data_IF_107489711190
#
_entry.id   IF_107489711190
#
_cell.length_a   1.000
_cell.length_b   1.000
_cell.length_c   1.000
_cell.angle_alpha   90.00
_cell.angle_beta   90.00
_cell.angle_gamma   90.00
#
_symmetry.space_group_name_H-M   'P 1'
#
loop_
_entity.id
_entity.type
_entity.pdbx_description
1 polymer ?
#
# COMPACT_ATOMS: atom_id res chain seq x y z
N UNK A 1 -19.49 56.76 40.34
CA UNK A 1 -20.16 55.19 39.90
C UNK A 1 -20.74 55.02 38.40
N UNK A 2 -21.69 56.11 37.79
CA UNK A 2 -22.37 55.57 36.39
C UNK A 2 -21.44 55.67 35.22
N UNK A 3 -20.52 56.72 35.38
CA UNK A 3 -19.64 57.10 34.51
C UNK A 3 -17.99 55.70 34.38
N UNK A 4 -17.67 55.17 35.33
CA UNK A 4 -16.84 54.03 35.79
C UNK A 4 -17.52 52.76 34.71
N UNK A 5 -19.14 52.76 34.90
CA UNK A 5 -19.23 51.60 33.88
C UNK A 5 -19.41 51.34 32.41
N UNK A 6 -20.25 52.98 32.10
CA UNK A 6 -20.17 53.00 31.08
C UNK A 6 -18.67 53.06 30.04
N UNK A 7 -17.21 53.08 30.77
CA UNK A 7 -16.29 53.26 30.13
C UNK A 7 -15.56 51.63 30.16
N UNK A 8 -16.15 50.55 31.72
CA UNK A 8 -15.60 49.36 31.49
C UNK A 8 -17.06 48.38 29.99
N UNK A 9 -17.60 48.87 29.96
CA UNK A 9 -18.77 48.29 29.24
C UNK A 9 -18.58 48.67 27.42
N UNK A 10 -17.85 50.26 27.12
CA UNK A 10 -17.63 50.68 26.06
C UNK A 10 -16.20 49.54 25.72
N UNK A 11 -15.42 49.57 26.31
CA UNK A 11 -14.13 48.59 25.98
C UNK A 11 -13.76 47.09 26.49
N UNK A 12 -15.21 46.83 26.69
CA UNK A 12 -15.98 45.06 26.84
C UNK A 12 -16.33 45.34 25.40
N UNK A 13 -16.94 46.00 24.61
CA UNK A 13 -17.63 46.13 23.25
C UNK A 13 -16.39 46.09 22.24
N UNK A 14 -15.64 46.58 22.65
CA UNK A 14 -14.27 46.72 21.73
C UNK A 14 -13.46 46.01 21.61
N UNK A 15 -13.10 45.10 22.53
CA UNK A 15 -12.43 44.16 23.02
C UNK A 15 -13.06 42.57 22.33
N UNK A 16 -14.49 42.81 22.31
CA UNK A 16 -15.36 41.69 21.64
C UNK A 16 -15.47 41.90 19.96
N UNK A 17 -15.53 43.30 19.78
CA UNK A 17 -15.43 43.41 18.30
C UNK A 17 -13.85 42.92 17.83
N UNK A 18 -12.91 43.47 18.38
CA UNK A 18 -11.20 43.04 17.92
C UNK A 18 -11.07 41.66 17.96
N UNK A 19 -12.16 40.91 19.03
CA UNK A 19 -11.74 39.29 18.88
C UNK A 19 -12.43 38.79 17.85
N UNK A 20 -14.01 38.87 17.28
CA UNK A 20 -14.47 38.85 16.81
C UNK A 20 -14.01 38.64 14.97
N UNK A 21 -13.18 40.10 15.10
CA UNK A 21 -12.60 40.64 13.71
C UNK A 21 -11.39 40.17 13.48
N UNK A 22 -10.78 39.37 14.36
CA UNK A 22 -9.80 38.71 14.13
C UNK A 22 -9.84 36.91 13.83
N UNK A 23 -11.02 36.93 14.23
CA UNK A 23 -11.87 35.07 13.85
C UNK A 23 -12.35 35.57 12.30
N UNK A 24 -11.86 36.66 11.70
CA UNK A 24 -13.13 36.77 10.63
C UNK A 24 -11.60 36.46 9.04
N UNK A 25 -10.16 36.97 9.37
CA UNK A 25 -9.00 37.20 8.77
C UNK A 25 -8.14 36.08 8.94
N UNK A 26 -8.56 35.09 8.72
CA UNK A 26 -7.52 33.82 8.54
C UNK A 26 -8.07 33.65 6.93
N UNK A 27 -7.26 34.12 6.47
CA UNK A 27 -7.39 33.71 4.54
C UNK A 27 -7.49 32.34 4.51
N UNK A 28 -8.65 31.68 4.00
CA UNK A 28 -8.28 30.05 3.61
C UNK A 28 -7.40 30.60 2.22
N UNK A 29 -6.50 30.22 2.82
CA UNK A 29 -5.52 30.09 1.46
C UNK A 29 -5.77 28.66 0.80
N UNK A 30 -7.26 28.81 0.06
CA UNK A 30 -6.75 28.16 -1.09
C UNK A 30 -5.64 28.53 -2.36
N UNK A 31 -4.41 27.90 -2.07
CA UNK A 31 -3.56 28.31 -2.83
C UNK A 31 -3.26 26.91 -3.47
N UNK A 32 -4.38 26.56 -4.10
CA UNK A 32 -4.28 25.82 -5.43
C UNK A 32 -3.51 26.53 -5.99
N UNK A 33 -2.15 26.44 -5.91
CA UNK A 33 -1.14 26.35 -7.64
C UNK A 33 -1.61 25.86 -8.43
N UNK A 34 -2.13 26.59 -9.81
CA UNK A 34 -2.55 25.66 -10.75
C UNK A 34 -1.11 24.79 -11.20
N UNK A 35 -0.16 25.06 -11.32
CA UNK A 35 0.85 24.05 -11.60
C UNK A 35 0.73 23.00 -10.67
N UNK A 36 0.17 22.99 -9.19
CA UNK A 36 0.76 21.57 -8.17
C UNK A 36 -0.48 21.27 -8.82
N UNK A 37 -1.77 21.51 -8.96
CA UNK A 37 -2.63 20.75 -8.75
C UNK A 37 -3.07 19.83 -10.64
N UNK A 38 -2.39 20.38 -11.52
CA UNK A 38 -2.09 19.92 -12.56
C UNK A 38 -0.93 18.78 -12.49
N UNK A 39 0.13 18.75 -11.52
CA UNK A 39 1.13 17.76 -11.32
C UNK A 39 0.68 16.69 -10.55
N UNK A 40 -0.28 16.76 -9.84
CA UNK A 40 -0.91 16.00 -9.12
C UNK A 40 -1.95 15.28 -9.37
N UNK A 41 -2.48 15.54 -11.00
CA UNK A 41 -3.38 14.87 -11.78
C UNK A 41 -2.89 13.50 -11.70
N UNK A 42 -3.36 12.52 -10.87
CA UNK A 42 -3.23 10.92 -10.98
C UNK A 42 -2.32 10.49 -9.91
N UNK A 43 -1.86 10.95 -9.04
CA UNK A 43 -0.94 10.93 -8.05
C UNK A 43 -1.65 11.24 -6.48
N UNK A 44 -1.55 10.49 -5.67
CA UNK A 44 -2.31 10.44 -4.86
C UNK A 44 -1.26 10.04 -3.38
N UNK A 45 -1.35 11.28 -2.63
CA UNK A 45 -0.17 10.87 -1.50
C UNK A 45 -1.21 11.37 0.05
N UNK A 46 -1.04 10.88 0.93
CA UNK A 46 -1.72 10.42 2.29
C UNK A 46 -0.96 9.82 3.16
N UNK A 47 -2.18 9.09 4.34
CA UNK A 47 -2.00 8.26 5.36
C UNK A 47 -2.80 7.82 5.18
N UNK A 48 -2.45 6.16 5.75
CA UNK A 48 -3.03 4.80 6.36
C UNK A 48 -3.18 4.78 7.82
N UNK A 49 -4.41 5.10 8.07
CA UNK A 49 -5.07 5.22 9.66
C UNK A 49 -5.62 3.79 10.01
N UNK A 50 -4.92 3.30 11.19
CA UNK A 50 -4.79 1.92 11.79
C UNK A 50 -5.15 1.63 12.76
N UNK A 51 -6.29 2.99 13.57
CA UNK A 51 -6.62 2.90 14.69
C UNK A 51 -8.31 2.48 14.88
N UNK A 52 -8.44 2.95 15.80
CA UNK A 52 -9.90 2.60 16.90
C UNK A 52 -11.36 3.06 16.55
N UNK A 53 -10.41 4.65 16.95
CA UNK A 53 -11.80 5.41 16.85
C UNK A 53 -11.94 6.41 16.16
N UNK A 54 -12.98 7.10 15.70
CA UNK A 54 -13.45 7.73 14.88
C UNK A 54 -12.63 9.69 14.92
N UNK A 55 -12.86 9.66 16.70
CA UNK A 55 -11.77 10.62 16.74
C UNK A 55 -10.46 10.81 16.68
N UNK A 56 -9.55 9.75 16.73
CA UNK A 56 -8.61 9.84 16.03
C UNK A 56 -8.18 9.95 14.66
N UNK A 57 -9.42 9.14 13.97
CA UNK A 57 -9.15 9.41 12.52
C UNK A 57 -9.12 10.94 12.10
N UNK A 58 -10.19 11.28 12.85
CA UNK A 58 -10.56 13.36 12.24
C UNK A 58 -9.43 14.19 13.26
N UNK A 59 -8.92 13.23 14.10
CA UNK A 59 -7.75 14.00 14.86
C UNK A 59 -6.35 13.92 13.45
N UNK A 60 -5.89 12.91 13.25
CA UNK A 60 -4.71 12.53 12.14
C UNK A 60 -5.67 13.20 10.98
N UNK A 61 -6.46 13.32 10.13
CA UNK A 61 -7.16 13.93 8.87
C UNK A 61 -6.94 15.51 9.11
N UNK A 62 -7.24 16.18 10.30
CA UNK A 62 -6.96 17.68 10.93
C UNK A 62 -5.65 17.81 10.26
N UNK A 63 -4.93 17.23 10.55
CA UNK A 63 -3.22 17.53 10.82
C UNK A 63 -3.14 17.66 9.22
N UNK A 64 -3.03 16.38 8.48
CA UNK A 64 -2.65 16.18 7.55
C UNK A 64 -3.38 16.58 6.06
N UNK A 65 -4.63 17.15 6.19
CA UNK A 65 -5.23 17.57 4.86
C UNK A 65 -4.76 18.31 4.41
N UNK A 66 -3.79 19.21 4.67
CA UNK A 66 -3.36 20.58 4.10
C UNK A 66 -2.03 20.41 3.44
N UNK A 67 -1.40 19.13 3.74
CA UNK A 67 -0.26 18.47 2.87
C UNK A 67 -0.44 16.88 2.00
N UNK A 68 -1.92 16.81 2.02
CA UNK A 68 -1.93 15.55 1.65
C UNK A 68 -3.22 15.21 0.64
N UNK A 69 -3.69 14.43 -0.02
CA UNK A 69 -5.43 14.35 -0.90
C UNK A 69 -5.45 13.11 -1.02
N UNK A 70 -4.97 12.45 -0.04
CA UNK A 70 -5.58 10.68 0.44
C UNK A 70 -5.70 10.17 1.70
N UNK A 71 -6.41 9.73 2.46
CA UNK A 71 -6.47 9.35 3.36
C UNK A 71 -6.84 7.83 3.35
N UNK A 72 -6.22 6.49 3.61
CA UNK A 72 -6.93 5.36 3.88
C UNK A 72 -7.42 4.64 5.04
N UNK A 73 -8.32 4.49 5.19
CA UNK A 73 -8.98 3.86 6.07
C UNK A 73 -8.48 2.73 6.26
N UNK A 74 -7.23 2.01 6.97
CA UNK A 74 -6.53 0.87 7.16
C UNK A 74 -7.32 0.21 8.54
N UNK A 75 -8.20 0.24 8.76
CA UNK A 75 -8.84 -0.16 10.37
C UNK A 75 -9.89 -1.44 10.41
N UNK A 76 -9.33 -2.57 10.99
CA UNK A 76 -10.41 -3.28 11.24
C UNK A 76 -11.64 -3.21 11.84
N UNK A 77 -11.40 -2.41 13.36
CA UNK A 77 -12.63 -2.21 13.48
C UNK A 77 -13.91 -1.15 12.61
N UNK A 78 -13.58 -0.73 12.03
CA UNK A 78 -14.31 0.10 11.25
C UNK A 78 -14.78 -0.80 10.37
N UNK A 79 -14.14 -1.48 9.30
CA UNK A 79 -14.61 -2.88 8.52
C UNK A 79 -15.85 -3.50 9.29
N UNK A 80 -15.91 -3.65 10.43
CA UNK A 80 -17.36 -4.32 10.77
C UNK A 80 -18.33 -3.24 11.75
N UNK A 81 -17.90 -2.03 11.13
CA UNK A 81 -18.81 -0.82 11.61
C UNK A 81 -18.85 0.32 10.47
N UNK A 82 -20.24 0.20 9.83
CA UNK A 82 -21.17 0.72 9.03
C UNK A 82 -21.19 2.02 9.42
N UNK A 83 -21.20 2.30 10.89
CA UNK A 83 -21.14 3.98 10.93
C UNK A 83 -20.45 4.55 11.05
N UNK A 84 -19.48 3.85 11.49
CA UNK A 84 -18.12 4.19 12.11
C UNK A 84 -17.71 4.65 10.49
N UNK A 85 -17.68 3.53 9.66
CA UNK A 85 -17.10 3.66 8.42
C UNK A 85 -17.79 4.96 7.55
N UNK A 86 -18.86 5.07 7.29
CA UNK A 86 -19.50 6.13 7.16
C UNK A 86 -18.72 7.60 7.73
N UNK A 87 -18.99 7.98 9.40
CA UNK A 87 -18.57 9.08 9.48
C UNK A 87 -17.05 9.42 9.59
N UNK A 88 -15.93 8.58 9.02
CA UNK A 88 -15.09 9.20 8.62
C UNK A 88 -14.48 9.20 7.03
N UNK A 89 -15.47 8.69 6.21
CA UNK A 89 -15.06 8.79 5.08
C UNK A 89 -15.97 9.96 4.66
N UNK A 90 -16.73 10.29 5.13
CA UNK A 90 -17.95 11.64 4.77
C UNK A 90 -16.55 12.67 5.64
N UNK A 91 -16.26 12.90 6.61
CA UNK A 91 -15.19 13.37 7.09
C UNK A 91 -13.87 13.86 6.54
N UNK A 92 -13.48 12.49 5.94
CA UNK A 92 -12.06 12.62 4.81
C UNK A 92 -12.66 13.67 3.64
N UNK A 93 -13.63 12.80 2.74
CA UNK A 93 -14.41 13.86 1.92
C UNK A 93 -14.62 15.16 1.68
N UNK A 94 -15.41 15.67 2.91
CA UNK A 94 -15.94 16.79 3.14
C UNK A 94 -14.32 17.59 3.78
N UNK A 95 -13.26 17.41 4.15
CA UNK A 95 -11.91 17.28 3.97
C UNK A 95 -11.04 17.86 2.80
N UNK A 96 -11.88 17.61 1.57
CA UNK A 96 -11.19 17.24 0.38
C UNK A 96 -9.87 15.97 0.22
N UNK A 97 -10.32 15.30 0.97
CA UNK A 97 -9.14 14.12 0.78
C UNK A 97 -9.98 13.13 -0.23
N UNK A 98 -9.29 12.22 -1.10
CA UNK A 98 -9.62 11.58 -1.80
C UNK A 98 -9.41 10.03 -0.80
N UNK A 99 -10.72 9.01 -0.87
CA UNK A 99 -10.74 7.35 0.19
C UNK A 99 -10.15 6.25 0.05
N UNK A 100 -9.42 5.31 0.45
CA UNK A 100 -9.28 3.80 0.18
C UNK A 100 -9.92 3.40 1.74
N UNK A 101 -10.76 2.50 1.15
CA UNK A 101 -11.52 1.60 2.68
C UNK A 101 -10.94 0.03 2.75
N UNK A 102 -10.52 0.04 3.74
CA UNK A 102 -10.11 -1.27 4.14
C UNK A 102 -11.02 -2.27 4.32
N UNK A 103 -10.67 -3.37 3.97
CA UNK A 103 -12.06 -4.76 4.44
C UNK A 103 -10.70 -5.81 4.22
N UNK A 104 -10.08 -6.49 5.75
CA UNK A 104 -9.28 -8.03 5.49
C UNK A 104 -9.62 -8.62 4.72
N UNK A 105 -11.12 -8.83 4.33
CA UNK A 105 -11.88 -9.99 3.74
C UNK A 105 -13.36 -9.49 3.99
N UNK A 106 -14.33 -9.68 3.13
CA UNK A 106 -15.85 -9.36 3.01
C UNK A 106 -16.19 -10.68 4.19
N UNK A 107 -16.59 -10.50 5.14
CA UNK A 107 -17.39 -11.18 6.30
C UNK A 107 -18.90 -11.49 6.03
N UNK A 108 -18.82 -12.34 5.85
CA UNK A 108 -20.63 -13.26 5.45
C UNK A 108 -21.47 -12.32 6.70
N UNK A 109 -20.91 -12.27 8.01
CA UNK A 109 -21.99 -11.80 9.02
C UNK A 109 -22.20 -10.57 8.92
N UNK A 110 -21.25 -9.38 7.88
CA UNK A 110 -21.41 -8.02 7.64
C UNK A 110 -21.90 -8.00 6.34
N UNK A 111 -23.53 -8.30 6.32
CA UNK A 111 -23.98 -7.65 4.95
C UNK A 111 -24.30 -6.50 4.35
N UNK A 112 -23.96 -5.44 5.03
CA UNK A 112 -24.04 -4.24 5.04
C UNK A 112 -22.51 -4.22 3.74
N UNK A 113 -21.58 -4.45 3.99
CA UNK A 113 -20.18 -4.26 3.73
C UNK A 113 -20.15 -4.38 1.44
N UNK A 114 -21.09 -5.25 1.10
CA UNK A 114 -21.04 -4.94 -0.32
C UNK A 114 -21.64 -4.11 -0.86
N UNK A 115 -22.88 -4.13 -0.42
CA UNK A 115 -24.30 -2.52 -0.78
C UNK A 115 -23.68 -1.40 -0.86
N UNK A 116 -22.53 -1.38 0.55
CA UNK A 116 -22.02 0.05 0.91
C UNK A 116 -20.92 -0.26 -0.56
N UNK A 117 -19.94 -0.36 -0.54
CA UNK A 117 -19.21 -0.36 -1.78
C UNK A 117 -19.51 -0.34 -3.03
N UNK A 118 -20.71 -0.67 -3.60
CA UNK A 118 -21.71 -0.44 -4.60
C UNK A 118 -22.11 0.90 -4.90
N UNK A 119 -22.94 1.49 -3.22
CA UNK A 119 -23.11 2.67 -3.19
C UNK A 119 -22.09 3.90 -3.03
N UNK A 120 -20.81 3.39 -3.04
CA UNK A 120 -19.82 4.35 -2.59
C UNK A 120 -19.70 5.36 -3.94
N UNK A 121 -19.28 4.67 -5.07
CA UNK A 121 -19.19 5.57 -5.90
C UNK A 121 -20.34 6.37 -6.39
N UNK A 122 -21.55 6.15 -6.11
CA UNK A 122 -22.80 7.60 -5.97
C UNK A 122 -22.50 8.27 -5.08
N UNK A 123 -22.10 8.20 -3.82
CA UNK A 123 -22.15 9.31 -3.01
C UNK A 123 -20.95 9.93 -2.76
N UNK A 124 -19.84 9.27 -3.03
CA UNK A 124 -18.47 10.25 -2.73
C UNK A 124 -17.94 10.39 -4.63
N UNK A 125 -18.23 9.92 -5.08
CA UNK A 125 -17.89 10.28 -6.81
C UNK A 125 -16.19 9.75 -6.64
N UNK A 126 -15.75 10.86 -7.71
CA UNK A 126 -14.31 10.62 -7.75
C UNK A 126 -13.34 10.60 -6.82
N UNK A 127 -13.92 11.25 -5.32
CA UNK A 127 -13.32 10.89 -4.09
C UNK A 127 -13.06 9.45 -3.51
N UNK A 128 -14.16 8.41 -3.96
CA UNK A 128 -14.03 6.82 -3.28
C UNK A 128 -13.42 6.24 -4.74
N UNK A 129 -11.66 5.69 -4.34
CA UNK A 129 -10.63 5.54 -5.28
C UNK A 129 -10.92 3.74 -5.00
N UNK A 130 -11.20 3.12 -4.46
CA UNK A 130 -11.16 1.74 -4.11
C UNK A 130 -11.49 1.25 -2.74
N UNK A 131 -11.36 -0.26 -2.52
CA UNK A 131 -11.15 -0.91 -1.65
C UNK A 131 -9.39 -1.50 -1.51
N UNK A 132 -9.20 -1.85 -0.26
CA UNK A 132 -8.23 -2.24 0.35
C UNK A 132 -8.48 -3.57 0.70
N UNK A 133 -8.03 -4.88 0.00
CA UNK A 133 -8.47 -5.93 0.70
C UNK A 133 -7.14 -6.75 0.61
N UNK A 134 -7.42 -7.50 2.10
CA UNK A 134 -6.32 -8.48 2.58
C UNK A 134 -5.07 -7.24 2.73
N UNK A 135 -4.01 -8.09 3.59
CA UNK A 135 -2.81 -7.45 3.93
C UNK A 135 -1.49 -8.73 3.40
N UNK A 136 -0.60 -7.89 2.85
CA UNK A 136 0.59 -8.33 2.55
C UNK A 136 0.04 -9.96 2.25
N UNK A 137 -0.47 -10.54 0.95
CA UNK A 137 -0.75 -11.55 0.39
C UNK A 137 0.35 -12.71 0.18
N UNK A 138 1.29 -11.43 -0.52
CA UNK A 138 2.81 -12.55 -1.12
C UNK A 138 3.37 -12.86 -0.11
N UNK A 139 3.73 -11.68 0.41
CA UNK A 139 4.84 -11.60 1.90
C UNK A 139 4.10 -12.69 2.75
N UNK A 140 3.22 -12.98 3.34
CA UNK A 140 2.38 -14.32 4.09
C UNK A 140 2.54 -15.02 3.57
N UNK A 141 2.48 -15.14 2.16
CA UNK A 141 3.30 -16.60 1.23
C UNK A 141 4.28 -17.14 1.84
N UNK A 142 5.42 -16.33 1.69
CA UNK A 142 6.52 -16.87 1.78
C UNK A 142 6.77 -16.89 3.28
N UNK A 143 5.95 -16.64 4.59
CA UNK A 143 6.41 -16.28 6.22
C UNK A 143 5.12 -16.82 6.49
N UNK A 144 4.72 -17.92 5.62
CA UNK A 144 3.40 -18.83 6.30
C UNK A 144 3.56 -19.71 7.16
N UNK A 145 2.82 -19.87 7.80
CA UNK A 145 2.99 -21.36 8.80
C UNK A 145 2.06 -22.03 8.27
N UNK A 146 2.65 -22.76 6.79
CA UNK A 146 1.62 -23.98 6.04
C UNK A 146 1.37 -25.01 6.83
N UNK A 147 1.54 -25.48 7.94
CA UNK A 147 0.65 -26.35 8.66
C UNK A 147 -0.31 -25.97 8.93
N UNK A 148 -0.26 -24.31 9.87
CA UNK A 148 -1.93 -24.12 9.67
C UNK A 148 -2.70 -24.02 8.63
N UNK A 149 -2.11 -23.20 7.85
CA UNK A 149 -2.69 -22.90 6.72
C UNK A 149 -3.30 -24.60 5.63
N UNK A 150 -2.82 -25.47 5.81
CA UNK A 150 -3.19 -26.75 5.40
C UNK A 150 -4.14 -27.06 6.64
N UNK A 151 -4.19 -27.76 7.67
CA UNK A 151 -4.82 -27.93 8.63
C UNK A 151 -6.20 -27.00 8.77
N UNK A 152 -6.57 -25.32 8.13
CA UNK A 152 -7.21 -24.44 7.98
C UNK A 152 -7.89 -24.88 6.35
N UNK A 153 -7.01 -24.91 5.22
CA UNK A 153 -7.87 -25.73 4.22
C UNK A 153 -8.71 -26.87 4.56
N UNK A 154 -8.27 -27.72 5.08
CA UNK A 154 -9.06 -28.91 5.16
C UNK A 154 -10.05 -28.99 5.72
N UNK A 155 -10.27 -28.36 6.54
CA UNK A 155 -11.41 -27.83 7.43
C UNK A 155 -12.56 -27.21 6.38
N UNK A 156 -11.96 -26.00 5.82
CA UNK A 156 -12.44 -25.24 4.46
C UNK A 156 -12.89 -26.44 3.41
N UNK A 157 -12.25 -27.00 2.85
CA UNK A 157 -12.57 -28.06 1.58
C UNK A 157 -13.36 -28.98 1.94
N UNK A 158 -13.60 -29.20 3.33
CA UNK A 158 -14.64 -29.81 3.14
C UNK A 158 -16.02 -29.46 3.70
N UNK A 159 -16.06 -28.03 3.58
CA UNK A 159 -17.14 -27.23 3.55
C UNK A 159 -17.78 -26.43 1.98
N UNK A 160 -16.74 -25.81 1.82
CA UNK A 160 -16.67 -24.90 0.51
C UNK A 160 -16.70 -25.64 -0.93
N UNK A 161 -16.16 -26.57 -1.15
CA UNK A 161 -15.42 -27.14 -2.38
C UNK A 161 -14.42 -26.23 -3.26
N UNK A 162 -14.17 -25.21 -2.74
CA UNK A 162 -13.70 -23.86 -3.54
C UNK A 162 -11.50 -24.34 -3.97
N UNK A 163 -11.30 -24.96 -3.00
CA UNK A 163 -10.09 -25.05 -2.90
C UNK A 163 -10.09 -26.71 -3.65
N UNK A 164 -9.24 -26.53 -4.72
CA UNK A 164 -8.78 -27.53 -5.36
C UNK A 164 -7.94 -28.85 -4.48
N UNK A 165 -8.65 -30.16 -4.29
CA UNK A 165 -7.95 -30.76 -3.66
C UNK A 165 -6.59 -31.42 -4.19
N UNK A 166 -6.30 -31.26 -5.20
CA UNK A 166 -4.73 -31.15 -5.84
C UNK A 166 -4.18 -30.30 -5.01
N UNK A 167 -4.28 -29.10 -4.92
CA UNK A 167 -3.55 -27.56 -4.48
C UNK A 167 -3.41 -28.51 -3.00
N UNK A 168 -3.74 -29.05 -2.27
CA UNK A 168 -3.74 -29.22 -0.87
C UNK A 168 -2.90 -30.47 -0.91
N UNK A 169 -3.08 -31.48 -1.59
CA UNK A 169 -2.22 -32.55 -1.63
C UNK A 169 -0.83 -32.71 -2.04
N UNK A 170 -0.48 -31.05 -3.21
CA UNK A 170 0.18 -30.80 -3.39
C UNK A 170 1.63 -30.37 -2.59
N UNK A 171 0.63 -29.44 -1.90
CA UNK A 171 1.69 -28.71 -0.68
C UNK A 171 1.92 -29.75 0.63
N UNK A 172 0.79 -30.52 0.61
CA UNK A 172 1.23 -31.90 2.17
C UNK A 172 2.09 -32.41 1.31
N UNK A 173 2.67 -32.47 0.42
CA UNK A 173 3.96 -33.21 -0.58
C UNK A 173 5.10 -32.38 -0.25
N UNK A 174 4.92 -30.94 -0.42
CA UNK A 174 5.84 -29.99 -0.30
C UNK A 174 6.55 -30.29 0.93
N UNK A 175 5.60 -29.91 1.81
CA UNK A 175 5.87 -30.26 3.26
C UNK A 175 6.60 -31.12 4.01
N UNK A 176 6.27 -32.03 3.24
CA UNK A 176 6.82 -33.78 3.51
C UNK A 176 8.30 -33.82 3.00
N UNK A 177 8.92 -32.90 2.11
CA UNK A 177 10.20 -32.73 1.26
C UNK A 177 9.77 -34.29 0.22
N UNK A 178 8.26 -34.56 -0.01
CA UNK A 178 8.41 -35.57 -1.22
C UNK A 178 7.86 -34.65 -2.73
N UNK A 179 7.93 -33.50 -2.41
CA UNK A 179 7.64 -33.36 -3.88
C UNK A 179 8.96 -31.64 -3.99
N UNK A 180 10.30 -32.09 -4.65
CA UNK A 180 11.43 -30.99 -5.25
C UNK A 180 10.39 -30.37 -5.73
N UNK A 181 11.07 -28.82 -5.47
CA UNK A 181 10.61 -27.86 -6.32
C UNK A 181 12.02 -27.87 -7.56
N UNK A 182 10.77 -28.62 -8.25
CA UNK A 182 11.08 -28.79 -9.40
C UNK A 182 10.68 -28.74 -10.60
N UNK A 183 8.84 -28.20 -10.23
CA UNK A 183 7.85 -28.00 -11.48
C UNK A 183 7.35 -27.48 -11.18
N UNK A 184 6.87 -26.36 -11.80
CA UNK A 184 6.05 -25.40 -11.71
C UNK A 184 4.76 -25.49 -11.23
N UNK A 185 4.05 -26.71 -11.50
CA UNK A 185 3.16 -26.82 -11.02
C UNK A 185 3.12 -26.91 -9.51
N UNK A 186 4.09 -26.85 -8.47
CA UNK A 186 4.03 -27.28 -7.41
C UNK A 186 4.55 -26.09 -6.69
N UNK A 187 4.75 -25.03 -7.15
CA UNK A 187 4.81 -23.60 -7.25
C UNK A 187 3.65 -23.05 -7.37
N UNK A 188 3.20 -22.96 -8.64
CA UNK A 188 1.82 -22.40 -8.82
C UNK A 188 0.65 -22.92 -7.60
N UNK A 189 0.61 -24.40 -7.48
CA UNK A 189 0.21 -24.83 -6.46
C UNK A 189 -0.19 -23.83 -5.11
N UNK A 190 0.75 -23.66 -4.53
CA UNK A 190 1.48 -23.16 -3.25
C UNK A 190 0.52 -21.65 -3.30
N UNK A 191 1.03 -20.74 -4.36
CA UNK A 191 0.60 -20.05 -4.42
C UNK A 191 -0.66 -19.54 -4.78
N UNK A 192 -1.30 -20.08 -5.68
CA UNK A 192 -3.12 -20.36 -5.75
C UNK A 192 -3.43 -20.94 -4.25
N UNK A 193 -3.29 -21.34 -4.08
CA UNK A 193 -4.36 -22.35 -3.13
C UNK A 193 -3.79 -21.09 -1.90
N UNK A 194 -3.30 -20.12 -1.37
CA UNK A 194 -3.60 -19.51 -0.22
C UNK A 194 -3.78 -17.84 -0.95
N UNK A 195 -3.47 -17.57 -2.58
CA UNK A 195 -4.31 -16.72 -3.02
C UNK A 195 -5.83 -16.45 -3.67
N UNK A 196 -5.84 -17.36 -4.41
CA UNK A 196 -7.44 -18.09 -5.00
C UNK A 196 -7.87 -17.76 -3.69
N UNK A 197 -8.21 -18.64 -2.12
CA UNK A 197 -8.96 -18.96 -1.28
C UNK A 197 -9.23 -17.60 -0.87
N UNK A 198 -8.06 -16.41 -0.47
CA UNK A 198 -8.43 -15.19 0.11
C UNK A 198 -8.94 -14.11 -1.12
N UNK A 199 -8.74 -14.28 -2.30
CA UNK A 199 -8.67 -13.15 -3.34
C UNK A 199 -9.67 -13.47 -4.12
N UNK A 200 -10.65 -14.81 -4.80
CA UNK A 200 -11.10 -15.60 -5.88
C UNK A 200 -12.44 -14.60 -5.14
N UNK A 201 -13.15 -15.29 -4.10
CA UNK A 201 -14.42 -14.72 -3.47
C UNK A 201 -14.50 -12.92 -3.51
N UNK A 202 -13.32 -12.38 -2.88
CA UNK A 202 -13.52 -11.07 -2.95
C UNK A 202 -13.10 -10.52 -3.93
N UNK A 203 -12.13 -10.22 -4.90
CA UNK A 203 -11.37 -9.49 -6.02
C UNK A 203 -12.32 -9.53 -6.99
N UNK A 204 -13.02 -10.96 -7.44
CA UNK A 204 -13.93 -11.09 -8.48
C UNK A 204 -14.95 -10.45 -8.06
N UNK A 205 -15.67 -10.64 -7.22
CA UNK A 205 -16.60 -9.12 -6.75
C UNK A 205 -16.80 -8.00 -6.83
N UNK A 206 -15.14 -7.66 -6.28
CA UNK A 206 -15.23 -6.06 -6.69
C UNK A 206 -14.81 -5.58 -8.53
N UNK A 207 -14.39 -6.95 -9.16
CA UNK A 207 -14.00 -6.31 -10.54
C UNK A 207 -15.56 -6.56 -11.25
N UNK A 208 -17.03 -7.19 -10.56
CA UNK A 208 -17.99 -7.34 -11.28
C UNK A 208 -18.62 -5.99 -10.84
N UNK A 209 -18.50 -4.81 -9.22
CA UNK A 209 -18.99 -3.61 -9.45
C UNK A 209 -17.45 -2.53 -10.12
N UNK A 210 -17.06 -2.85 -10.86
CA UNK A 210 -15.54 -1.94 -11.46
C UNK A 210 -15.66 -1.24 -10.28
N UNK A 211 -15.06 -2.04 -9.20
CA UNK A 211 -14.19 -0.91 -8.02
C UNK A 211 -12.82 -1.43 -8.40
N UNK A 212 -11.91 -1.04 -7.91
CA UNK A 212 -10.18 -0.78 -7.23
C UNK A 212 -10.03 -1.82 -6.41
N UNK A 213 -9.31 -2.19 -6.84
CA UNK A 213 -8.76 -2.95 -5.24
C UNK A 213 -7.53 -2.71 -5.30
N UNK A 214 -6.78 -2.53 -3.75
CA UNK A 214 -5.64 -2.13 -3.79
C UNK A 214 -5.06 -3.38 -2.22
N UNK A 215 -3.57 -3.51 -2.52
CA UNK A 215 -3.26 -4.19 -1.20
C UNK A 215 -1.85 -3.70 -1.27
N UNK A 216 -1.22 -4.05 0.21
CA UNK A 216 -0.04 -3.71 0.28
C UNK A 216 0.88 -4.80 0.47
N UNK A 217 2.41 -4.94 0.00
CA UNK A 217 3.29 -6.32 0.02
C UNK A 217 4.55 -6.00 0.46
N UNK A 218 5.24 -6.94 0.68
CA UNK A 218 6.56 -6.97 0.72
C UNK A 218 7.09 -7.40 0.28
N UNK A 219 6.48 -8.57 -0.78
CA UNK A 219 6.90 -9.88 -1.69
C UNK A 219 6.23 -9.97 -2.79
N UNK A 220 6.70 -10.67 -3.93
CA UNK A 220 5.78 -11.38 -4.74
C UNK A 220 4.77 -10.54 -5.35
N UNK A 221 5.19 -8.93 -5.38
CA UNK A 221 4.35 -7.95 -6.31
C UNK A 221 3.90 -8.93 -7.91
N UNK A 222 4.41 -9.22 -8.06
CA UNK A 222 4.41 -10.07 -10.06
C UNK A 222 2.93 -11.00 -9.81
N UNK A 223 2.95 -11.73 -8.88
CA UNK A 223 2.06 -12.49 -8.74
C UNK A 223 0.44 -11.77 -8.03
N UNK A 224 0.90 -10.73 -7.14
CA UNK A 224 -0.29 -10.15 -6.38
C UNK A 224 -1.30 -9.91 -7.84
N UNK A 225 -0.46 -8.69 -8.67
CA UNK A 225 -0.91 -8.58 -10.35
C UNK A 225 -1.59 -9.70 -10.87
N UNK A 226 -1.30 -10.85 -10.77
CA UNK A 226 -1.57 -11.89 -11.25
C UNK A 226 -2.86 -12.34 -10.78
N UNK A 227 -3.15 -12.39 -9.65
CA UNK A 227 -4.09 -12.99 -8.51
C UNK A 227 -5.47 -11.90 -8.85
N UNK A 228 -5.26 -10.53 -9.69
CA UNK A 228 -6.45 -9.55 -9.93
C UNK A 228 -6.41 -8.83 -9.35
N UNK A 229 -5.80 -7.52 -8.30
CA UNK A 229 -5.00 -6.67 -8.16
C UNK A 229 -5.11 -5.90 -9.00
N UNK A 230 -5.61 -4.03 -8.73
CA UNK A 230 -5.71 -3.26 -9.15
C UNK A 230 -4.33 -2.62 -9.14
N UNK A 231 -3.90 -1.82 -7.90
CA UNK A 231 -2.97 -1.48 -7.75
C UNK A 231 -2.32 -2.20 -6.25
N UNK A 232 -0.87 -2.29 -6.20
CA UNK A 232 -0.42 -2.61 -4.77
C UNK A 232 0.40 -1.83 -4.55
N UNK A 233 0.76 -1.45 -2.97
CA UNK A 233 1.55 -0.37 -2.86
C UNK A 233 2.77 -1.40 -1.94
N UNK A 234 4.13 -1.19 -2.48
CA UNK A 234 5.36 -2.08 -2.02
C UNK A 234 5.43 -1.55 -0.75
N UNK A 235 5.37 -2.14 -0.05
CA UNK A 235 6.33 -2.10 1.53
C UNK A 235 7.33 -1.23 1.45
N UNK A 236 8.02 -0.32 2.40
CA UNK A 236 9.30 0.11 2.07
C UNK A 236 9.84 -0.04 3.97
N UNK A 237 10.53 -0.79 4.50
CA UNK A 237 10.72 -1.28 5.71
C UNK A 237 12.07 -1.47 5.87
N UNK A 238 12.43 -1.91 7.01
CA UNK A 238 13.80 -1.85 7.88
C UNK A 238 14.76 -2.66 6.63
N UNK A 239 14.54 -4.16 6.78
CA UNK A 239 15.37 -4.89 6.36
C UNK A 239 15.44 -5.28 4.41
N UNK A 240 14.89 -4.38 3.73
CA UNK A 240 14.86 -4.62 2.49
C UNK A 240 15.44 -2.77 1.61
N UNK A 241 15.93 -2.88 0.51
CA UNK A 241 16.35 -1.80 -0.05
C UNK A 241 14.84 -1.41 -0.78
N UNK A 242 14.72 -0.43 -0.42
CA UNK A 242 13.63 0.98 -1.18
C UNK A 242 13.97 0.95 -2.84
N UNK A 243 14.55 0.66 -3.07
CA UNK A 243 15.25 0.85 -4.58
C UNK A 243 14.73 -0.30 -5.40
N UNK A 244 15.08 -1.64 -4.78
CA UNK A 244 14.85 -3.24 -5.15
C UNK A 244 13.43 -3.21 -4.76
N UNK A 245 12.15 -2.67 -3.89
CA UNK A 245 10.95 -3.15 -3.56
C UNK A 245 9.95 -2.13 -4.93
N UNK A 246 10.95 -0.74 -4.82
CA UNK A 246 10.17 0.14 -6.36
C UNK A 246 10.61 -0.51 -7.71
N UNK A 247 11.47 -1.31 -7.79
CA UNK A 247 12.23 -1.65 -9.25
C UNK A 247 11.06 -2.75 -9.64
N UNK A 248 10.80 -3.60 -8.24
CA UNK A 248 9.74 -4.68 -8.31
C UNK A 248 8.40 -4.36 -8.65
N UNK A 249 8.02 -3.73 -8.06
CA UNK A 249 6.66 -3.55 -8.27
C UNK A 249 6.16 -2.87 -9.28
N UNK A 250 7.06 -1.33 -9.86
CA UNK A 250 7.47 -1.26 -10.97
C UNK A 250 7.17 -1.89 -12.10
N UNK A 251 7.98 -2.44 -12.17
CA UNK A 251 8.28 -3.66 -13.31
C UNK A 251 7.11 -4.47 -13.17
N UNK A 252 6.46 -5.24 -12.28
CA UNK A 252 5.49 -6.05 -12.48
C UNK A 252 4.14 -5.37 -12.92
N UNK A 253 3.62 -4.01 -12.29
CA UNK A 253 2.83 -3.02 -12.87
C UNK A 253 2.72 -2.66 -14.57
N UNK A 254 4.10 -2.16 -14.90
CA UNK A 254 4.11 -1.94 -16.07
C UNK A 254 4.17 -2.80 -16.93
N UNK A 255 4.82 -3.74 -16.49
CA UNK A 255 4.87 -5.51 -17.46
C UNK A 255 3.18 -5.62 -17.69
N UNK A 256 2.04 -5.60 -16.63
CA UNK A 256 0.98 -6.29 -16.25
C UNK A 256 -0.59 -5.27 -16.61
N UNK A 257 0.37 -3.56 -17.25
CA UNK A 257 -0.73 -2.43 -17.31
C UNK A 257 -1.92 -2.49 -15.99
N UNK A 258 -0.94 -2.34 -14.85
CA UNK A 258 -1.48 -1.80 -13.58
C UNK A 258 -1.19 -0.76 -12.98
N UNK A 259 -1.50 -0.28 -11.88
CA UNK A 259 -1.02 0.74 -10.85
C UNK A 259 -0.28 0.63 -9.93
N UNK A 260 0.82 1.29 -9.64
CA UNK A 260 1.49 1.09 -8.31
C UNK A 260 1.52 2.26 -7.43
N UNK A 261 2.34 1.81 -6.09
CA UNK A 261 2.63 2.94 -4.81
C UNK A 261 3.30 2.19 -3.84
N UNK A 262 3.56 3.22 -3.47
CA UNK A 262 3.98 2.59 -2.12
C UNK A 262 3.65 2.81 -0.76
N UNK A 263 3.98 2.06 0.25
CA UNK A 263 3.39 2.53 1.74
C UNK A 263 4.64 2.59 2.63
N UNK A 264 5.02 3.78 3.42
CA UNK A 264 6.39 3.73 4.27
C UNK A 264 5.28 3.28 5.96
N UNK A 265 6.36 2.00 6.29
CA UNK A 265 5.28 1.12 6.81
C UNK A 265 6.11 1.15 8.22
N UNK A 266 5.92 0.22 9.31
CA UNK A 266 6.27 -0.42 10.63
C UNK A 266 7.72 -1.16 9.97
N UNK A 267 8.51 -0.36 10.75
CA UNK A 267 9.90 -1.31 10.73
C UNK A 267 11.03 -1.35 12.41
N UNK A 268 9.92 -0.83 13.39
CA UNK A 268 10.77 -1.26 14.27
C UNK A 268 9.91 -1.48 15.66
N UNK A 269 10.18 -2.63 16.75
CA UNK A 269 9.26 -2.54 17.88
C UNK A 269 9.07 -1.51 18.77
N UNK A 270 10.32 -0.63 18.81
CA UNK A 270 10.69 0.44 19.45
C UNK A 270 10.53 1.55 18.57
N UNK A 271 10.22 2.80 19.11
CA UNK A 271 10.34 4.45 18.24
C UNK A 271 11.99 4.34 17.79
N UNK A 272 12.45 4.94 16.57
CA UNK A 272 10.72 5.78 16.26
C UNK A 272 9.71 4.98 15.20
N UNK A 273 9.53 3.80 15.80
CA UNK A 273 8.85 2.72 14.99
C UNK A 273 8.52 2.80 13.08
N UNK A 274 8.74 3.73 12.95
CA UNK A 274 9.02 3.77 11.05
C UNK A 274 10.26 4.70 11.00
N UNK A 275 11.18 4.55 9.44
CA UNK A 275 12.28 5.24 9.91
C UNK A 275 11.91 6.98 10.27
N UNK A 276 13.34 7.27 10.29
CA UNK A 276 13.26 8.51 10.79
C UNK A 276 13.04 9.66 8.99
N UNK A 277 12.46 10.79 10.08
CA UNK A 277 11.95 11.74 8.74
C UNK A 277 12.63 11.70 7.72
N UNK A 278 14.07 12.25 7.50
CA UNK A 278 14.73 12.31 6.62
C UNK A 278 15.11 11.05 5.66
N UNK A 279 15.04 9.79 6.17
CA UNK A 279 14.67 8.17 5.66
C UNK A 279 13.77 8.44 5.27
N UNK A 280 12.26 9.25 5.17
CA UNK A 280 11.23 8.99 5.26
C UNK A 280 11.17 10.30 4.08
N UNK A 281 11.62 11.22 4.07
CA UNK A 281 11.81 12.40 3.11
C UNK A 281 12.09 11.96 1.87
N UNK A 282 13.42 11.12 1.91
CA UNK A 282 14.14 10.61 0.96
C UNK A 282 13.49 9.30 0.08
N UNK A 283 12.59 8.28 0.75
CA UNK A 283 11.76 7.46 0.18
C UNK A 283 10.28 7.80 -0.49
N UNK A 284 9.93 9.22 -0.06
CA UNK A 284 8.77 9.85 -1.06
C UNK A 284 9.37 10.08 -2.05
N UNK A 285 10.42 11.09 -1.98
CA UNK A 285 10.99 11.21 -3.26
C UNK A 285 11.73 10.59 -4.46
N UNK A 286 12.21 9.41 -3.58
CA UNK A 286 12.21 8.11 -4.58
C UNK A 286 11.42 7.20 -5.56
N UNK A 287 9.98 7.31 -4.44
CA UNK A 287 8.76 6.63 -5.19
C UNK A 287 8.34 7.76 -6.66
N UNK A 288 7.95 8.92 -5.88
CA UNK A 288 7.27 9.83 -6.52
C UNK A 288 8.26 10.09 -8.01
N UNK A 289 9.68 10.35 -8.06
CA UNK A 289 10.58 10.35 -9.14
C UNK A 289 10.55 9.14 -9.72
N UNK A 290 10.75 8.38 -9.35
CA UNK A 290 10.18 6.67 -10.33
C UNK A 290 8.85 6.68 -10.52
N UNK A 291 7.73 7.38 -10.38
CA UNK A 291 6.61 7.12 -11.14
C UNK A 291 5.66 6.66 -10.54
N UNK A 292 5.38 6.61 -9.04
CA UNK A 292 4.38 5.97 -8.37
C UNK A 292 2.89 7.05 -8.05
N UNK A 293 2.07 5.92 -8.51
CA UNK A 293 0.52 7.01 -8.56
C UNK A 293 -0.22 7.03 -7.06
N UNK A 294 0.83 6.50 -5.85
CA UNK A 294 0.23 6.69 -4.67
C UNK A 294 1.40 6.33 -4.00
N UNK A 295 1.49 7.22 -2.88
CA UNK A 295 2.43 7.01 -1.93
C UNK A 295 1.52 7.23 -0.90
N UNK A 296 1.62 6.29 0.53
CA UNK A 296 0.86 6.16 2.00
C UNK A 296 2.34 6.32 3.04
N UNK A 297 2.29 6.98 3.83
CA UNK A 297 2.80 6.75 5.32
C UNK A 297 1.55 6.07 6.04
N UNK A 298 2.03 4.59 7.25
CA UNK A 298 1.12 4.15 7.77
C UNK A 298 1.26 4.58 9.05
N UNK A 299 0.06 5.01 9.72
CA UNK A 299 -0.19 5.23 11.07
C UNK A 299 -1.04 4.28 12.12
N UNK A 300 -0.14 3.94 12.94
CA UNK A 300 -1.08 3.16 13.96
C UNK A 300 -1.15 4.04 15.39
N UNK A 301 -2.17 4.70 15.71
CA UNK A 301 -2.46 5.66 17.15
C UNK A 301 -2.73 4.54 18.07
N UNK A 302 -2.37 3.66 18.38
CA UNK A 302 -2.30 2.45 19.39
C UNK A 302 -1.39 2.76 20.29
N UNK A 303 -0.41 3.56 20.25
CA UNK A 303 0.68 4.01 20.96
C UNK A 303 0.36 4.76 22.24
N UNK A 304 1.05 4.68 23.52
CA UNK A 304 0.21 5.03 24.49
C UNK A 304 1.31 6.44 24.67
N UNK A 305 -0.26 7.43 24.65
CA UNK A 305 1.04 8.65 25.07
C UNK A 305 0.95 9.47 23.67
N UNK A 306 0.86 9.43 22.70
CA UNK A 306 0.91 10.06 21.66
C UNK A 306 -0.28 10.06 20.70
N UNK A 307 -0.83 11.51 20.42
CA UNK A 307 -2.33 12.05 19.80
C UNK A 307 -2.35 11.26 18.48
N UNK A 308 -0.79 11.59 17.71
CA UNK A 308 -0.89 10.80 16.36
C UNK A 308 -0.48 9.59 16.07
N UNK A 309 -0.44 8.42 17.30
CA UNK A 309 0.27 7.52 17.18
C UNK A 309 1.76 7.12 17.14
N UNK A 310 2.53 6.33 16.06
CA UNK A 310 3.65 6.41 15.36
C UNK A 310 4.28 7.50 15.11
N UNK A 311 3.70 8.59 14.11
CA UNK A 311 3.85 9.81 13.06
C UNK A 311 4.37 10.65 14.45
N UNK A 312 5.68 11.23 14.31
CA UNK A 312 6.06 12.17 14.80
C UNK A 312 5.89 13.72 14.18
N UNK A 313 6.83 15.00 15.02
CA UNK A 313 6.31 16.36 14.26
C UNK A 313 7.23 16.37 13.04
N UNK A 314 8.13 15.79 13.15
CA UNK A 314 9.49 15.21 12.27
C UNK A 314 8.69 15.31 11.09
N UNK A 315 8.25 13.94 11.24
CA UNK A 315 7.74 12.85 9.80
C UNK A 315 6.46 14.19 9.22
N UNK A 316 5.76 14.77 10.32
CA UNK A 316 4.65 16.15 9.61
C UNK A 316 5.58 17.17 8.63
N UNK A 317 6.49 16.96 9.71
CA UNK A 317 7.29 18.28 8.69
C UNK A 317 8.10 17.72 7.43
N UNK A 318 8.35 16.38 7.16
CA UNK A 318 8.98 15.98 6.24
C UNK A 318 7.47 15.65 5.36
N UNK A 319 6.61 15.35 5.10
CA UNK A 319 5.31 15.22 4.75
C UNK A 319 5.26 16.78 3.64
N UNK A 320 5.03 17.78 5.17
CA UNK A 320 5.18 19.01 4.30
C UNK A 320 5.79 19.27 3.21
N UNK A 321 7.17 19.41 4.00
CA UNK A 321 7.93 19.56 2.83
C UNK A 321 8.19 19.17 1.43
N UNK A 322 7.94 17.47 1.08
CA UNK A 322 7.43 16.69 0.54
C UNK A 322 6.65 17.27 -0.74
N UNK A 323 5.08 17.73 0.00
CA UNK A 323 4.27 18.59 -0.83
C UNK A 323 4.45 19.30 -1.28
N UNK A 324 5.09 20.55 -0.55
CA UNK A 324 5.49 21.33 -1.20
C UNK A 324 6.43 21.93 -2.43
N UNK A 325 7.20 20.49 -2.52
CA UNK A 325 8.08 20.48 -3.66
C UNK A 325 7.81 19.69 -4.53
N UNK A 326 6.83 18.98 -4.87
CA UNK A 326 5.80 17.87 -5.63
C UNK A 326 6.10 19.20 -7.22
N UNK A 327 5.84 20.26 -7.02
CA UNK A 327 5.49 21.10 -8.07
C UNK A 327 6.90 21.33 -8.86
N UNK A 328 8.38 20.93 -8.00
CA UNK A 328 9.53 21.23 -8.85
C UNK A 328 10.16 19.92 -9.41
N UNK A 329 9.54 18.77 -8.43
CA UNK A 329 10.24 17.57 -8.89
C UNK A 329 9.76 17.00 -10.36
N UNK A 330 10.62 16.07 -10.75
CA UNK A 330 10.73 15.63 -11.85
C UNK A 330 10.21 14.25 -12.23
N UNK A 331 9.53 13.14 -12.26
CA UNK A 331 9.29 12.24 -12.37
C UNK A 331 10.07 11.65 -13.75
N UNK A 332 10.94 10.52 -13.34
CA UNK A 332 12.27 10.26 -14.16
C UNK A 332 11.85 9.13 -15.39
N UNK A 333 12.52 9.48 -17.04
CA UNK A 333 11.79 8.56 -17.93
C UNK A 333 11.69 7.10 -17.50
N UNK A 334 10.46 6.12 -18.16
CA UNK A 334 10.54 4.81 -17.64
C UNK A 334 12.12 4.29 -17.68
N UNK A 335 12.39 3.33 -16.73
CA UNK A 335 13.45 2.54 -16.71
C UNK A 335 13.75 1.96 -18.11
N UNK A 336 14.81 1.68 -18.73
CA UNK A 336 14.95 1.01 -20.20
C UNK A 336 16.06 0.01 -19.21
N UNK A 337 16.36 -0.62 -18.56
CA UNK A 337 17.18 -1.66 -18.24
C UNK A 337 16.22 -2.47 -17.41
N UNK A 338 16.23 -4.37 -17.93
CA UNK A 338 15.60 -4.73 -16.98
C UNK A 338 15.80 -5.86 -16.61
N UNK A 339 15.63 -6.45 -15.39
CA UNK A 339 16.27 -8.15 -15.11
C UNK A 339 14.82 -9.04 -15.02
N UNK A 340 15.32 -10.00 -16.17
CA UNK A 340 14.16 -10.96 -16.02
C UNK A 340 14.57 -12.19 -14.90
N UNK A 341 13.19 -12.49 -14.26
CA UNK A 341 13.47 -13.08 -13.81
C UNK A 341 13.01 -14.83 -13.91
N UNK A 342 13.31 -16.11 -13.25
CA UNK A 342 12.79 -17.79 -14.45
C UNK A 342 11.27 -17.10 -14.08
N UNK A 343 10.37 -17.73 -15.21
CA UNK A 343 9.10 -18.04 -14.65
C UNK A 343 8.81 -18.75 -13.55
N UNK A 344 7.57 -17.88 -12.88
CA UNK A 344 6.66 -18.95 -11.54
C UNK A 344 7.57 -18.79 -10.83
N UNK A 345 9.02 -18.45 -10.55
CA UNK A 345 9.79 -18.83 -9.45
C UNK A 345 9.42 -17.75 -8.46
N UNK A 346 8.73 -18.14 -7.69
CA UNK A 346 8.39 -17.39 -6.01
C UNK A 346 9.40 -17.05 -4.72
N UNK A 347 10.32 -16.82 -5.47
CA UNK A 347 11.20 -16.15 -4.15
C UNK A 347 11.07 -14.71 -3.95
N UNK A 348 11.40 -14.33 -2.73
CA UNK A 348 10.98 -13.51 -1.52
C UNK A 348 11.27 -11.94 -2.21
N UNK A 349 12.88 -12.76 -2.26
CA UNK A 349 14.56 -11.49 -2.90
C UNK A 349 14.61 -10.72 -1.74
N UNK A 350 13.92 -10.96 -0.48
CA UNK A 350 14.26 -9.66 0.83
C UNK A 350 15.55 -9.97 1.11
N UNK A 351 15.92 -11.49 0.88
CA UNK A 351 17.63 -12.24 1.62
C UNK A 351 17.83 -13.00 0.96
N UNK A 352 19.13 -13.23 1.11
CA UNK A 352 19.66 -15.05 0.66
C UNK A 352 18.63 -15.98 1.27
N UNK A 353 18.42 -16.06 2.16
CA UNK A 353 17.58 -16.92 3.14
C UNK A 353 16.30 -17.16 3.15
N UNK A 354 15.42 -16.44 1.88
CA UNK A 354 14.39 -16.50 1.75
C UNK A 354 14.01 -17.59 1.06
N UNK A 355 12.67 -18.02 1.77
CA UNK A 355 11.86 -19.58 1.16
C UNK A 355 11.26 -19.40 -0.42
N UNK A 356 11.26 -20.07 -1.18
CA UNK A 356 10.60 -20.04 -2.29
C UNK A 356 9.23 -20.63 -2.64
N UNK A 357 7.97 -19.68 -2.53
CA UNK A 357 6.85 -20.11 -2.27
C UNK A 357 6.63 -20.45 -1.02
N UNK A 358 7.67 -19.66 0.14
CA UNK A 358 7.63 -20.37 1.97
C UNK A 358 7.43 -21.78 2.09
N UNK A 359 8.05 -22.88 1.08
CA UNK A 359 7.86 -24.22 1.09
C UNK A 359 9.39 -24.99 0.92
N UNK A 360 9.95 -24.20 -0.17
CA UNK A 360 11.34 -24.35 -0.07
C UNK A 360 12.45 -23.72 0.40
N UNK A 361 13.23 -24.11 0.44
CA UNK A 361 14.89 -23.65 0.45
C UNK A 361 15.43 -23.10 -0.64
N UNK A 362 16.03 -21.89 -0.27
CA UNK A 362 16.79 -21.25 -1.82
C UNK A 362 18.15 -22.59 -2.10
N UNK A 363 18.02 -22.19 -3.51
CA UNK A 363 18.81 -22.95 -4.28
C UNK A 363 19.84 -22.04 -5.18
N UNK A 364 20.20 -22.77 -6.07
CA UNK A 364 21.31 -22.39 -6.83
C UNK A 364 20.74 -21.29 -8.02
N UNK A 365 19.04 -21.19 -8.12
CA UNK A 365 18.68 -20.43 -9.23
C UNK A 365 18.64 -19.23 -8.42
N UNK A 366 18.25 -18.97 -6.74
CA UNK A 366 18.39 -18.08 -5.77
C UNK A 366 19.08 -17.31 -5.59
N UNK A 367 20.26 -17.90 -5.90
CA UNK A 367 21.68 -17.26 -5.30
C UNK A 367 22.39 -16.80 -6.75
N UNK A 368 21.54 -16.99 -7.90
CA UNK A 368 22.74 -16.67 -8.96
C UNK A 368 21.55 -15.20 -9.17
N UNK A 369 20.38 -15.29 -8.70
CA UNK A 369 19.25 -14.18 -8.66
C UNK A 369 19.95 -13.00 -7.92
N UNK A 370 20.47 -13.57 -6.54
CA UNK A 370 20.92 -12.19 -5.55
C UNK A 370 21.93 -11.92 -6.11
N UNK A 371 22.47 -12.21 -6.53
CA UNK A 371 24.18 -12.18 -6.84
C UNK A 371 24.36 -10.98 -8.47
N UNK A 372 23.12 -11.29 -9.40
CA UNK A 372 23.15 -10.54 -10.47
C UNK A 372 22.48 -9.55 -10.41
N UNK A 373 21.11 -9.50 -9.26
CA UNK A 373 19.99 -8.37 -9.02
C UNK A 373 21.01 -6.93 -8.25
N UNK A 374 21.82 -7.73 -7.40
CA UNK A 374 22.36 -6.67 -6.26
C UNK A 374 23.42 -6.07 -6.70
N UNK A 375 24.38 -6.94 -7.96
CA UNK A 375 25.17 -5.95 -8.75
C UNK A 375 24.51 -4.64 -10.37
N UNK A 376 23.56 -5.31 -10.68
CA UNK A 376 22.46 -4.16 -11.60
C UNK A 376 21.88 -3.28 -10.52
N UNK A 377 21.59 -3.62 -9.30
CA UNK A 377 20.75 -2.65 -8.24
C UNK A 377 21.68 -1.60 -8.25
N UNK A 378 23.09 -1.97 -7.79
CA UNK A 378 24.09 -0.96 -7.48
C UNK A 378 24.23 -0.42 -9.12
N UNK A 379 24.83 -0.55 -9.70
CA UNK A 379 24.63 0.06 -10.97
C UNK A 379 23.84 0.82 -12.22
N UNK A 380 22.41 0.46 -11.86
CA UNK A 380 21.38 1.00 -12.66
C UNK A 380 20.43 2.12 -11.52
N UNK A 381 20.30 1.55 -9.98
CA UNK A 381 19.05 1.94 -9.04
C UNK A 381 17.66 1.86 -9.58
N UNK A 382 17.44 3.39 -9.83
CA UNK A 382 15.94 2.98 -9.84
C UNK A 382 15.80 3.01 -11.58
N UNK A 383 16.52 3.02 -12.56
CA UNK A 383 16.67 2.62 -13.88
C UNK A 383 16.66 1.24 -13.97
N UNK A 384 16.14 0.58 -13.70
CA UNK A 384 16.30 -0.97 -13.41
C UNK A 384 14.79 -0.85 -13.08
N UNK A 385 14.30 -2.45 -13.97
CA UNK A 385 13.13 -2.99 -13.74
C UNK A 385 13.28 -4.35 -13.30
N UNK A 386 12.95 -4.98 -12.23
CA UNK A 386 12.59 -6.34 -11.96
C UNK A 386 11.61 -6.75 -12.45
N UNK A 387 11.49 -7.79 -13.84
CA UNK A 387 10.30 -8.59 -13.78
C UNK A 387 10.70 -10.07 -14.29
N UNK A 388 9.55 -11.21 -14.39
CA UNK A 388 9.39 -12.02 -14.21
C UNK A 388 9.31 -12.57 -16.17
N UNK A 389 9.64 -14.02 -16.25
CA UNK A 389 9.72 -14.36 -17.93
C UNK A 389 8.60 -14.95 -17.87
N UNK A 390 7.32 -14.21 -18.36
CA UNK A 390 6.17 -14.63 -19.27
C UNK A 390 5.64 -14.84 -20.33
N UNK A 391 5.57 -15.18 -21.04
CA UNK A 391 4.58 -14.98 -22.36
C UNK A 391 3.48 -14.30 -22.50
N UNK A 392 3.12 -14.11 -21.38
CA UNK A 392 1.77 -13.31 -21.70
C UNK A 392 2.12 -11.82 -21.78
N UNK A 393 3.04 -11.60 -20.92
CA UNK A 393 3.98 -10.15 -20.51
C UNK A 393 5.00 -9.86 -21.55
N UNK A 394 5.11 -9.92 -22.96
CA UNK A 394 6.22 -9.53 -23.34
C UNK A 394 7.15 -8.95 -23.06
N UNK A 395 8.39 -8.86 -22.99
CA UNK A 395 9.50 -7.87 -22.93
C UNK A 395 9.79 -6.90 -23.67
N UNK A 396 9.81 -7.52 -25.31
CA UNK A 396 10.51 -6.81 -26.26
C UNK A 396 9.59 -5.74 -26.84
N UNK A 397 10.91 -4.62 -27.00
CA UNK A 397 10.50 -3.34 -27.14
C UNK A 397 9.89 -2.42 -26.26
N UNK A 398 10.10 -3.19 -24.34
CA UNK A 398 10.16 -1.92 -23.58
C UNK A 398 11.35 -1.70 -22.63
N UNK A 399 12.45 -2.56 -23.13
CA UNK A 399 13.23 -2.21 -22.82
C UNK A 399 14.38 -2.50 -23.70
N UNK A 400 15.77 -1.37 -23.40
CA UNK A 400 16.64 -1.12 -24.29
C UNK A 400 17.69 -1.91 -24.08
N UNK A 401 17.91 -2.36 -22.95
CA UNK A 401 18.74 -3.57 -22.23
C UNK A 401 18.04 -4.51 -21.39
N UNK A 402 18.32 -5.75 -21.53
CA UNK A 402 18.03 -7.06 -20.67
C UNK A 402 18.80 -8.01 -20.53
N UNK A 403 18.81 -7.77 -19.35
CA UNK A 403 19.94 -9.39 -18.40
C UNK A 403 18.72 -10.53 -18.15
N UNK A 404 19.14 -11.42 -18.18
CA UNK A 404 18.34 -12.76 -17.81
C UNK A 404 19.30 -12.65 -16.18
N UNK A 405 18.75 -13.72 -15.08
CA UNK A 405 18.87 -14.01 -14.03
C UNK A 405 20.03 -15.09 -14.20
N UNK A 406 20.31 -15.75 -15.25
CA UNK A 406 21.33 -16.84 -15.62
C UNK A 406 22.55 -16.40 -16.39
N UNK A 407 22.73 -14.89 -16.41
CA UNK A 407 23.79 -14.15 -17.48
C UNK A 407 25.01 -14.05 -16.32
N UNK A 408 25.78 -14.02 -16.95
CA UNK A 408 26.85 -13.41 -16.18
C UNK A 408 27.28 -11.86 -16.22
N UNK A 409 27.42 -10.87 -15.17
CA UNK A 409 26.99 -9.40 -15.78
C UNK A 409 28.52 -8.83 -15.08
#
# INVERSE_FOLDING_TARGET
MKRLLVVAFAVMLITIFVFASLEFFIPSLEVSNPDQKAKLQGFHFGVSFCGNTTAQAKLLINKVKACTNLFVVQSGPFSDNETDMNDIVNYAVASGLDVIVYFGYFNPNEAWQIPWIDSAKQQWGSHFLGVYLNDEPGGQVIDANWTEFVGYADQLSIRSAQVPYEHVQSINLAMNGSLPFNSYAASESAYHFVTEWQADLNLTQLQSLSINSFTSDYALYWFDYEIGYNTILAELGSNQSAIQAIDMVRGAADAQNKTWGTIITWNYDQPPYIENSSALYSQLVESYTAGANYEVIFDYPQIPGDAYGILTQQDFAAMQNFWDEIPTLKVNDAPKTALVLPKDYGWGMRSQSDLIWGLWKPDNTSAQIWSISQKLLSEYGLNLDIVYQDPQYPMQGRYQQIYYWNQTV
#
